data_IF_403181744878
#
_entry.id   IF_403181744878
#
_cell.length_a   1.000
_cell.length_b   1.000
_cell.length_c   1.000
_cell.angle_alpha   90.00
_cell.angle_beta   90.00
_cell.angle_gamma   90.00
#
_symmetry.space_group_name_H-M   'P 1'
#
loop_
_entity.id
_entity.type
_entity.pdbx_description
1 polymer ?
#
# COMPACT_ATOMS: atom_id res chain seq x y z
N UNK A 1 7.14 -12.44 -7.00
CA UNK A 1 6.12 -12.55 -5.61
C UNK A 1 4.66 -12.61 -6.76
N UNK A 2 3.99 -13.43 -6.85
CA UNK A 2 2.36 -12.91 -7.51
C UNK A 2 1.61 -13.31 -6.31
N UNK A 3 1.21 -12.04 -5.62
CA UNK A 3 0.01 -12.44 -4.92
C UNK A 3 -1.17 -13.17 -5.21
N UNK A 4 -1.61 -14.27 -5.06
CA UNK A 4 -3.07 -14.12 -5.70
C UNK A 4 -4.21 -13.54 -5.16
N UNK A 5 -5.54 -13.33 -5.74
CA UNK A 5 -6.10 -12.46 -5.28
C UNK A 5 -6.51 -12.53 -3.86
N UNK A 6 -6.76 -13.46 -2.97
CA UNK A 6 -7.00 -14.25 -1.99
C UNK A 6 -6.10 -13.46 -0.99
N UNK A 7 -4.43 -13.07 -1.55
CA UNK A 7 -3.22 -12.88 -0.56
C UNK A 7 -3.01 -11.46 -0.47
N UNK A 8 -3.61 -10.64 -0.98
CA UNK A 8 -3.29 -9.57 -1.08
C UNK A 8 -3.22 -8.51 -0.06
N UNK A 9 -3.41 -8.82 0.81
CA UNK A 9 -2.81 -8.04 2.21
C UNK A 9 -2.68 -8.96 3.10
N UNK A 10 -1.75 -9.71 3.18
CA UNK A 10 -1.70 -11.01 4.57
C UNK A 10 -1.62 -10.34 5.67
N UNK A 11 -1.15 -8.89 5.65
CA UNK A 11 -0.95 -8.67 7.04
C UNK A 11 -1.65 -8.01 7.97
N UNK A 12 -2.42 -7.49 6.85
CA UNK A 12 -4.20 -7.37 7.47
C UNK A 12 -4.58 -7.59 8.68
N UNK A 13 -4.98 -9.08 9.07
CA UNK A 13 -5.35 -9.98 10.16
C UNK A 13 -4.32 -9.87 11.32
N UNK A 14 -2.83 -9.44 11.20
CA UNK A 14 -2.14 -9.20 12.18
C UNK A 14 -1.85 -7.94 12.37
N UNK A 15 -2.20 -7.21 11.39
CA UNK A 15 -2.05 -5.71 12.34
C UNK A 15 -3.05 -5.18 12.98
N UNK A 16 -4.49 -5.57 12.42
CA UNK A 16 -5.78 -5.42 13.05
C UNK A 16 -5.68 -6.24 14.82
N UNK A 17 -5.46 -7.50 14.66
CA UNK A 17 -5.44 -7.74 15.98
C UNK A 17 -4.51 -6.98 17.36
N UNK A 18 -3.16 -6.87 16.12
CA UNK A 18 -1.93 -5.88 17.42
C UNK A 18 -2.55 -5.04 17.98
N UNK A 19 -3.40 -4.23 16.71
CA UNK A 19 -4.11 -2.78 16.79
C UNK A 19 -5.03 -2.33 18.17
N UNK A 20 -5.15 -4.24 17.99
CA UNK A 20 -6.48 -4.05 19.67
C UNK A 20 -5.66 -4.73 20.82
N UNK A 21 -4.89 -4.61 20.76
CA UNK A 21 -3.66 -5.29 21.84
C UNK A 21 -2.77 -4.06 22.50
N UNK A 22 -2.45 -2.81 21.87
CA UNK A 22 -1.88 -2.01 21.96
C UNK A 22 -2.18 -0.75 22.16
N UNK A 23 -2.00 0.51 22.91
CA UNK A 23 -2.40 1.66 23.19
C UNK A 23 -1.75 2.47 22.24
N UNK A 24 -1.23 2.13 20.84
CA UNK A 24 -0.41 3.16 20.52
C UNK A 24 -0.87 2.94 18.43
N UNK A 25 -0.71 3.58 18.12
CA UNK A 25 -0.91 3.48 16.56
C UNK A 25 -0.04 2.57 15.90
N UNK A 26 -0.68 1.76 15.13
CA UNK A 26 -0.44 0.46 14.40
C UNK A 26 -0.72 1.26 13.14
N UNK A 27 0.77 1.03 12.05
CA UNK A 27 0.83 1.32 10.90
C UNK A 27 0.96 0.06 9.86
N UNK A 28 -0.15 -0.10 8.96
CA UNK A 28 -0.13 -1.51 8.14
C UNK A 28 0.63 -0.97 7.11
N UNK A 29 1.77 -2.06 6.75
CA UNK A 29 2.12 -2.23 5.61
C UNK A 29 2.06 -3.37 4.54
N UNK A 30 1.87 -3.63 3.48
CA UNK A 30 1.86 -4.81 2.47
C UNK A 30 1.05 -4.63 1.33
N UNK A 31 1.63 -4.37 0.06
CA UNK A 31 0.99 -4.16 -1.37
C UNK A 31 -0.55 -3.76 -1.75
N UNK A 32 -0.45 -2.23 -0.02
CA UNK A 32 -1.74 -1.31 -0.89
C UNK A 32 -1.37 -0.48 -1.76
N UNK A 33 -2.48 -0.30 -2.17
CA UNK A 33 -2.24 0.20 -3.67
C UNK A 33 -3.51 0.77 -4.37
N UNK A 34 -4.55 0.40 -3.67
CA UNK A 34 -6.02 0.52 -4.40
C UNK A 34 -6.62 1.48 -3.32
N UNK A 35 -7.06 2.83 -3.80
CA UNK A 35 -7.58 3.48 -2.52
C UNK A 35 -8.76 2.94 -2.06
N UNK A 36 -10.24 2.17 -2.81
CA UNK A 36 -11.07 1.53 -2.24
C UNK A 36 -10.80 1.00 -1.04
N UNK A 37 -9.67 -0.45 -1.24
CA UNK A 37 -9.11 -1.45 -0.82
C UNK A 37 -8.55 -0.69 0.85
N UNK A 38 -7.78 0.50 0.52
CA UNK A 38 -7.46 0.94 1.69
C UNK A 38 -8.20 1.63 2.64
N UNK A 39 -9.42 2.55 1.99
CA UNK A 39 -10.42 2.75 2.87
C UNK A 39 -11.32 1.66 3.55
N UNK A 40 -11.99 0.88 2.49
CA UNK A 40 -12.00 -0.66 3.81
C UNK A 40 -11.75 -1.02 4.80
N UNK A 41 -10.30 -1.06 4.23
CA UNK A 41 -9.65 -1.35 5.16
C UNK A 41 -9.33 -0.70 7.05
N UNK A 42 -9.05 0.99 6.34
CA UNK A 42 -9.31 1.80 7.83
C UNK A 42 -10.84 1.94 8.30
N UNK A 43 -11.75 1.80 7.54
CA UNK A 43 -13.38 2.22 8.30
C UNK A 43 -13.50 0.42 8.95
N UNK A 44 -13.33 -0.65 8.59
CA UNK A 44 -13.54 -1.71 8.79
C UNK A 44 -12.18 -2.59 10.29
N UNK A 45 -11.59 -1.76 10.92
CA UNK A 45 -10.38 -2.22 11.13
C UNK A 45 -9.77 -1.05 12.22
N UNK A 46 -8.77 -1.79 13.23
CA UNK A 46 -8.42 -0.60 14.57
C UNK A 46 -6.98 -0.08 14.04
N UNK A 47 -6.51 -0.57 12.32
CA UNK A 47 -5.45 0.08 11.94
C UNK A 47 -5.52 1.77 11.95
N UNK A 48 -4.72 2.61 12.15
CA UNK A 48 -5.17 3.96 12.08
C UNK A 48 -4.38 4.50 10.93
N UNK A 49 -3.23 4.03 10.38
CA UNK A 49 -2.31 4.53 9.64
C UNK A 49 -1.60 3.16 8.42
N UNK A 50 -1.03 3.98 7.46
CA UNK A 50 -1.02 2.63 6.05
C UNK A 50 0.87 3.39 5.57
N UNK A 51 1.06 2.73 5.51
CA UNK A 51 2.67 2.88 4.93
C UNK A 51 2.79 2.09 3.18
N UNK A 52 3.33 3.27 3.01
CA UNK A 52 3.35 3.14 0.95
C UNK A 52 4.68 3.31 0.92
N UNK A 53 5.32 2.48 0.07
CA UNK A 53 6.72 3.01 -0.56
C UNK A 53 6.85 2.62 -1.74
N UNK A 54 6.34 1.39 -2.41
CA UNK A 54 6.35 1.18 -3.91
C UNK A 54 5.49 1.82 -4.35
N UNK A 55 4.38 2.34 -4.26
CA UNK A 55 3.57 2.99 -4.56
C UNK A 55 4.29 4.55 -4.71
N UNK A 56 4.77 4.84 -4.01
CA UNK A 56 5.63 6.43 -4.18
C UNK A 56 6.69 6.58 -5.35
N UNK A 57 7.68 5.39 -5.11
CA UNK A 57 8.62 4.80 -5.61
C UNK A 57 8.22 4.62 -7.38
N UNK A 58 7.01 4.13 -7.61
CA UNK A 58 6.51 4.20 -8.82
C UNK A 58 5.79 5.53 -9.58
N UNK A 59 5.22 5.50 -8.81
CA UNK A 59 4.44 7.90 -9.10
C UNK A 59 4.09 8.45 -7.84
N UNK A 60 5.31 9.27 -7.48
CA UNK A 60 5.00 10.19 -6.22
C UNK A 60 3.85 10.49 -5.97
N UNK A 61 3.26 11.11 -7.25
CA UNK A 61 2.10 12.25 -7.07
C UNK A 61 0.54 11.55 -7.31
N UNK A 62 0.68 10.26 -7.06
CA UNK A 62 -0.19 9.19 -7.48
C UNK A 62 -1.37 9.64 -6.70
N UNK A 63 -1.26 10.31 -5.55
CA UNK A 63 -2.55 10.74 -4.24
C UNK A 63 -2.97 12.12 -4.38
N UNK A 64 -2.44 12.74 -5.16
CA UNK A 64 -2.74 14.10 -5.72
C UNK A 64 -4.03 13.70 -6.88
N UNK A 65 -3.90 12.55 -7.70
CA UNK A 65 -4.32 12.38 -9.02
C UNK A 65 -5.31 11.49 -8.21
N UNK A 66 -5.36 11.35 -7.25
CA UNK A 66 -6.51 10.38 -6.11
C UNK A 66 -7.24 11.19 -5.78
N UNK A 67 -6.98 12.76 -5.16
CA UNK A 67 -7.74 13.31 -4.90
C UNK A 67 -8.29 14.45 -5.58
N UNK A 68 -8.09 14.46 -6.71
CA UNK A 68 -8.70 15.36 -7.72
C UNK A 68 -10.37 14.27 -8.14
N UNK A 69 -9.53 13.09 -8.49
CA UNK A 69 -10.60 12.62 -9.43
C UNK A 69 -11.72 11.50 -8.04
N UNK A 70 -11.08 11.72 -6.56
CA UNK A 70 -12.04 10.38 -6.21
C UNK A 70 -12.14 9.24 -5.92
N UNK A 71 -11.36 8.99 -6.69
CA UNK A 71 -10.79 7.19 -6.95
C UNK A 71 -9.39 6.91 -7.45
N UNK A 72 -8.84 5.98 -7.28
CA UNK A 72 -7.58 5.15 -8.18
C UNK A 72 -6.64 3.97 -7.38
N UNK A 73 -6.41 3.55 -8.45
CA UNK A 73 -5.06 3.04 -7.88
C UNK A 73 -3.25 2.86 -8.86
N UNK A 74 -2.32 3.05 -7.65
CA UNK A 74 -1.34 3.38 -8.04
C UNK A 74 -0.99 1.99 -9.40
N UNK A 75 0.16 3.10 -10.10
CA UNK A 75 0.53 2.08 -10.99
C UNK A 75 1.24 0.95 -10.73
N UNK A 76 2.01 1.21 -9.61
CA UNK A 76 2.57 0.49 -8.82
C UNK A 76 2.46 -0.96 -9.35
N UNK A 77 3.08 -2.24 -9.84
CA UNK A 77 2.99 -3.67 -9.77
C UNK A 77 2.84 -4.67 -9.25
N UNK A 78 3.91 -3.89 -8.24
CA UNK A 78 4.22 -4.75 -6.66
C UNK A 78 5.50 -6.12 -7.51
N UNK A 79 6.18 -5.98 -8.61
CA UNK A 79 7.14 -6.83 -9.33
C UNK A 79 8.36 -6.58 -8.76
N UNK A 80 8.19 -6.20 -7.72
CA UNK A 80 9.59 -5.94 -6.55
C UNK A 80 11.05 -5.80 -7.88
N UNK A 81 10.87 -5.48 -8.99
CA UNK A 81 12.23 -4.83 -9.72
C UNK A 81 12.92 -3.34 -8.78
N UNK A 82 12.67 -2.66 -8.49
CA UNK A 82 13.12 -1.39 -7.84
C UNK A 82 13.82 -1.98 -6.72
N UNK A 83 13.85 -3.29 -5.81
CA UNK A 83 14.38 -3.76 -5.19
C UNK A 83 16.18 -3.95 -5.59
N UNK A 84 16.03 -4.21 -6.89
CA UNK A 84 17.41 -4.71 -7.38
C UNK A 84 18.72 -3.73 -7.61
N UNK A 85 18.30 -2.78 -7.21
CA UNK A 85 19.49 -1.86 -7.15
C UNK A 85 19.51 -0.77 -5.78
N UNK A 86 20.48 -0.02 -5.45
CA UNK A 86 20.39 0.86 -3.93
C UNK A 86 20.05 2.06 -4.38
N UNK A 87 18.95 2.06 -5.62
CA UNK A 87 18.33 3.52 -6.13
C UNK A 87 17.18 3.69 -5.60
N UNK A 88 16.36 4.89 -5.02
CA UNK A 88 14.58 4.58 -4.92
C UNK A 88 14.04 4.58 -6.22
N UNK A 89 14.03 4.15 -7.09
CA UNK A 89 13.67 4.25 -8.68
C UNK A 89 12.91 3.15 -8.95
N UNK A 90 11.53 3.46 -9.72
CA UNK A 90 10.74 2.22 -10.13
C UNK A 90 11.69 1.97 -11.80
N UNK A 91 11.72 0.35 -11.95
CA UNK A 91 12.73 0.26 -13.38
C UNK A 91 11.65 -0.72 -14.35
N UNK A 92 10.20 -0.45 -13.89
CA UNK A 92 8.91 -0.38 -15.00
C UNK A 92 8.24 0.30 -15.69
N UNK A 93 8.87 1.26 -15.16
CA UNK A 93 8.40 3.08 -16.25
C UNK A 93 9.43 3.88 -16.18
N UNK A 94 9.65 4.18 -17.40
CA UNK A 94 10.86 4.87 -17.88
C UNK A 94 11.39 6.69 -17.88
N UNK A 95 9.62 7.25 -16.98
CA UNK A 95 9.57 8.43 -16.43
C UNK A 95 10.22 8.94 -14.96
#
# INVERSE_FOLDING_TARGET
MKYDAAEKHVFQDYADKLSQEVDIPVILAGNLRDMKTMNDILNSSHVEFMSLSKPFVAQADFLADWKKNGEGTSRCKGCNNCYSKKESRCFQYDD
#
